data_IF_801138038150
#
_entry.id   IF_801138038150
#
_cell.length_a   1.000
_cell.length_b   1.000
_cell.length_c   1.000
_cell.angle_alpha   90.00
_cell.angle_beta   90.00
_cell.angle_gamma   90.00
#
_symmetry.space_group_name_H-M   'P 1'
#
loop_
_entity.id
_entity.type
_entity.pdbx_description
1 polymer ?
#
# COMPACT_ATOMS: atom_id res chain seq x y z
N UNK A 1 27.20 -8.24 4.23
CA UNK A 1 27.18 -7.02 4.53
C UNK A 1 26.18 -6.69 4.61
N UNK A 2 25.19 -6.67 5.92
CA UNK A 2 24.39 -6.73 6.33
C UNK A 2 24.13 -4.95 6.27
N UNK A 3 23.06 -4.59 5.03
CA UNK A 3 22.95 -3.00 5.12
C UNK A 3 21.79 -2.45 6.41
N UNK A 4 22.39 -2.60 7.25
CA UNK A 4 21.96 -2.22 8.69
C UNK A 4 22.17 -0.69 8.39
N UNK A 5 21.64 -0.28 6.97
CA UNK A 5 21.40 1.75 6.98
C UNK A 5 19.68 1.65 7.75
N UNK A 6 19.86 2.09 9.19
CA UNK A 6 18.82 2.36 9.93
C UNK A 6 18.13 3.62 8.55
N UNK A 7 17.02 2.53 7.95
CA UNK A 7 16.09 3.22 7.18
C UNK A 7 15.29 4.00 7.54
N UNK A 8 15.11 4.46 9.50
CA UNK A 8 14.75 5.40 9.60
C UNK A 8 15.03 6.54 9.83
N UNK A 9 15.91 6.79 9.00
CA UNK A 9 16.33 8.26 8.51
C UNK A 9 16.04 8.48 6.72
N UNK A 10 15.55 7.38 6.49
CA UNK A 10 15.15 7.75 4.96
C UNK A 10 13.93 7.96 5.36
N UNK A 11 12.91 8.77 5.72
CA UNK A 11 12.71 10.10 5.15
C UNK A 11 10.72 9.77 5.49
N UNK A 12 10.14 10.88 6.39
CA UNK A 12 8.77 11.08 6.11
C UNK A 12 9.09 10.91 4.05
N UNK A 13 8.33 9.86 3.68
CA UNK A 13 8.93 9.65 2.33
C UNK A 13 7.29 9.89 1.97
N UNK A 14 6.84 11.36 1.35
CA UNK A 14 6.11 11.97 0.95
C UNK A 14 5.70 11.41 -0.79
N UNK A 15 4.78 9.91 -1.30
CA UNK A 15 4.69 9.94 -2.92
C UNK A 15 3.44 9.98 -2.46
N UNK A 16 2.73 10.51 -3.53
CA UNK A 16 1.13 9.98 -4.29
C UNK A 16 1.04 8.86 -4.71
N UNK A 17 0.12 8.26 -3.90
CA UNK A 17 -0.20 6.46 -4.46
C UNK A 17 -1.62 6.96 -5.36
N UNK A 18 -1.58 6.33 -6.49
CA UNK A 18 -2.80 6.41 -7.50
C UNK A 18 -3.90 5.18 -7.07
N UNK A 19 -5.06 5.16 -7.14
CA UNK A 19 -5.38 3.86 -6.80
C UNK A 19 -7.25 3.84 -7.49
N UNK A 20 -7.39 2.66 -7.65
CA UNK A 20 -8.90 2.41 -8.08
C UNK A 20 -9.05 1.35 -7.33
N UNK A 21 -10.34 1.87 -6.89
CA UNK A 21 -11.24 0.65 -5.70
C UNK A 21 -12.74 0.51 -7.07
N UNK A 22 -13.34 -0.91 -6.72
CA UNK A 22 -14.31 -1.26 -7.59
C UNK A 22 -14.79 -2.59 -6.15
N UNK A 23 -15.72 -1.78 -5.94
CA UNK A 23 -16.94 -2.90 -5.06
C UNK A 23 -18.19 -3.58 -5.80
N UNK A 24 -18.00 -4.47 -5.61
CA UNK A 24 -19.34 -5.15 -6.01
C UNK A 24 -20.21 -5.77 -4.70
N UNK A 25 -21.56 -5.01 -3.99
CA UNK A 25 -22.25 -5.63 -3.45
C UNK A 25 -23.79 -5.87 -3.49
N UNK A 26 -24.07 -6.94 -2.23
CA UNK A 26 -25.23 -7.48 -2.89
C UNK A 26 -25.92 -7.43 -0.83
N UNK A 27 -26.77 -6.44 -0.74
CA UNK A 27 -27.40 -6.58 0.75
C UNK A 27 -26.10 -6.49 1.90
N UNK A 28 -25.95 -7.44 2.61
CA UNK A 28 -24.81 -7.27 3.35
C UNK A 28 -23.23 -7.73 2.97
N UNK A 29 -23.51 -8.66 1.85
CA UNK A 29 -22.25 -8.77 1.22
C UNK A 29 -21.61 -7.75 0.13
N UNK A 30 -20.40 -7.78 0.15
CA UNK A 30 -19.67 -6.97 -0.37
C UNK A 30 -18.26 -7.80 -1.12
N UNK A 31 -17.87 -7.42 -2.31
CA UNK A 31 -16.70 -7.87 -2.87
C UNK A 31 -16.14 -6.79 -3.29
N UNK A 32 -14.49 -6.62 -2.93
CA UNK A 32 -13.49 -5.24 -3.08
C UNK A 32 -12.43 -5.60 -4.35
N UNK A 33 -11.91 -5.70 -5.06
CA UNK A 33 -10.71 -5.14 -6.00
C UNK A 33 -10.01 -3.91 -5.61
N UNK A 34 -8.79 -3.27 -5.30
CA UNK A 34 -8.50 -2.28 -4.47
C UNK A 34 -6.80 -2.55 -5.43
N UNK A 35 -6.32 -2.01 -6.43
CA UNK A 35 -5.10 -2.19 -7.00
C UNK A 35 -4.74 -0.78 -6.58
N UNK A 36 -3.79 -0.04 -6.39
CA UNK A 36 -2.81 0.68 -5.71
C UNK A 36 -1.31 0.77 -6.52
N UNK A 37 -0.87 2.20 -7.29
CA UNK A 37 0.31 2.30 -7.80
C UNK A 37 0.82 3.33 -7.04
N UNK A 38 2.47 3.49 -6.83
CA UNK A 38 3.35 4.15 -6.60
C UNK A 38 4.49 4.20 -6.58
N UNK A 39 4.87 5.46 -7.34
CA UNK A 39 6.72 5.89 -7.67
C UNK A 39 7.48 6.09 -6.55
N UNK A 40 8.26 5.99 -6.04
CA UNK A 40 9.06 7.04 -5.04
C UNK A 40 10.49 6.72 -5.70
N UNK A 41 11.60 7.95 -5.61
CA UNK A 41 12.78 8.33 -6.10
C UNK A 41 13.56 8.58 -4.54
N UNK A 42 14.93 8.21 -4.11
CA UNK A 42 15.51 9.23 -3.12
C UNK A 42 16.33 9.12 -3.37
N UNK A 43 17.72 10.45 -3.23
CA UNK A 43 18.90 9.89 -2.88
C UNK A 43 19.53 9.89 -1.24
N UNK A 44 20.57 9.06 -1.37
CA UNK A 44 21.32 8.68 -0.44
C UNK A 44 23.11 9.15 -0.56
N UNK A 45 23.38 9.38 1.01
CA UNK A 45 24.71 9.17 1.27
C UNK A 45 25.41 8.00 1.48
N UNK A 46 26.79 7.68 1.08
CA UNK A 46 27.06 6.48 1.95
C UNK A 46 28.02 6.85 2.53
N UNK A 47 28.54 6.33 3.21
CA UNK A 47 29.53 6.36 4.85
C UNK A 47 30.92 6.70 3.75
N UNK A 48 31.55 7.94 4.68
CA UNK A 48 32.87 8.53 3.94
C UNK A 48 32.88 9.68 3.06
N UNK A 49 34.61 9.75 2.71
CA UNK A 49 34.67 11.27 2.28
C UNK A 49 34.20 11.13 1.00
N UNK A 50 33.83 12.06 -0.06
CA UNK A 50 33.77 11.65 -1.78
C UNK A 50 32.38 11.47 -2.01
N UNK A 51 31.87 11.16 -3.27
CA UNK A 51 30.77 11.14 -3.92
C UNK A 51 30.68 9.72 -3.50
N UNK A 52 30.28 9.30 -2.22
CA UNK A 52 30.08 7.79 -1.58
C UNK A 52 28.52 8.11 -1.55
N UNK A 53 27.12 7.20 -2.40
CA UNK A 53 26.04 7.91 -2.46
C UNK A 53 25.51 7.01 -3.74
N UNK A 54 24.11 7.53 -4.16
CA UNK A 54 23.23 7.66 -5.40
C UNK A 54 22.22 7.97 -4.83
N UNK A 55 21.28 7.41 -6.26
CA UNK A 55 19.79 6.99 -6.18
C UNK A 55 19.29 5.53 -5.87
N UNK A 56 18.09 5.82 -5.07
CA UNK A 56 16.88 4.64 -5.09
C UNK A 56 15.56 4.92 -5.86
N UNK A 57 15.51 3.92 -7.07
CA UNK A 57 14.01 4.48 -7.30
C UNK A 57 13.11 3.01 -7.09
N UNK A 58 12.07 3.27 -6.57
CA UNK A 58 11.45 2.23 -6.12
C UNK A 58 9.83 2.28 -6.64
N UNK A 59 9.05 1.48 -7.37
CA UNK A 59 8.28 1.24 -8.24
C UNK A 59 7.14 -0.12 -7.61
N UNK A 60 5.73 0.30 -6.85
CA UNK A 60 5.02 -0.32 -6.27
C UNK A 60 4.13 -0.60 -7.05
N UNK A 61 3.41 -1.69 -6.66
CA UNK A 61 2.32 -2.09 -7.13
C UNK A 61 1.70 -3.37 -5.45
N UNK A 62 0.84 -2.92 -5.33
CA UNK A 62 -0.52 -3.05 -4.14
C UNK A 62 -1.86 -3.71 -5.00
N UNK A 63 -2.20 -4.85 -4.79
CA UNK A 63 -3.40 -5.58 -5.10
C UNK A 63 -4.48 -6.10 -4.10
N UNK A 64 -5.54 -5.69 -3.63
CA UNK A 64 -6.10 -6.41 -2.74
C UNK A 64 -7.33 -6.88 -3.68
N UNK A 65 -7.95 -7.85 -3.76
CA UNK A 65 -8.68 -8.78 -3.99
C UNK A 65 -9.60 -9.28 -2.21
N UNK A 66 -10.91 -8.78 -1.65
CA UNK A 66 -11.17 -9.02 -0.47
C UNK A 66 -12.66 -8.95 -0.79
N UNK A 67 -13.50 -10.39 0.54
CA UNK A 67 -14.66 -10.30 0.57
C UNK A 67 -15.31 -9.88 1.98
N UNK A 68 -16.40 -9.23 1.85
CA UNK A 68 -16.97 -8.81 3.32
C UNK A 68 -17.97 -8.67 3.52
N UNK A 69 -18.34 -8.66 4.38
CA UNK A 69 -20.09 -8.24 5.53
C UNK A 69 -19.95 -7.45 5.98
N UNK A 70 -20.98 -6.50 5.57
CA UNK A 70 -20.92 -5.52 6.64
C UNK A 70 -22.36 -5.63 8.07
N UNK A 71 -21.83 -5.32 9.26
CA UNK A 71 -22.43 -5.77 10.59
C UNK A 71 -23.32 -5.19 10.65
N UNK A 72 -23.20 -3.83 10.31
CA UNK A 72 -24.25 -2.57 9.89
C UNK A 72 -24.05 -2.07 8.82
N UNK A 73 -24.54 -0.61 9.18
CA UNK A 73 -24.44 0.65 7.54
C UNK A 73 -23.10 0.88 7.43
N UNK A 74 -22.07 1.18 8.95
CA UNK A 74 -20.89 1.79 8.72
C UNK A 74 -20.01 0.67 8.61
N UNK A 75 -20.14 -0.19 9.65
CA UNK A 75 -18.80 -1.27 9.98
C UNK A 75 -19.39 -2.16 9.42
N UNK A 76 -18.07 -3.02 8.37
CA UNK A 76 -17.81 -3.74 7.61
C UNK A 76 -16.63 -4.52 8.18
N UNK A 77 -16.45 -5.84 8.19
CA UNK A 77 -15.60 -6.84 7.99
C UNK A 77 -15.20 -7.46 6.85
N UNK A 78 -13.80 -7.93 6.86
CA UNK A 78 -13.62 -8.64 5.25
C UNK A 78 -12.14 -9.53 5.44
N UNK A 79 -11.91 -10.26 4.52
CA UNK A 79 -10.92 -11.22 4.63
C UNK A 79 -10.94 -11.47 3.16
N UNK A 80 -9.19 -11.74 2.51
CA UNK A 80 -8.89 -11.33 1.29
C UNK A 80 -7.39 -11.50 0.94
N UNK A 81 -7.11 -11.51 0.22
CA UNK A 81 -5.45 -11.78 -0.41
C UNK A 81 -5.31 -10.43 -1.01
N UNK A 82 -3.86 -9.85 -0.41
CA UNK A 82 -3.09 -8.70 -1.31
C UNK A 82 -1.63 -9.18 -1.70
N UNK A 83 -1.76 -8.85 -3.08
CA UNK A 83 -0.26 -9.40 -4.09
C UNK A 83 0.64 -7.71 -3.59
N UNK A 84 1.62 -8.16 -3.49
CA UNK A 84 2.46 -6.96 -3.35
C UNK A 84 3.61 -7.17 -4.57
N UNK A 85 3.79 -6.28 -5.65
CA UNK A 85 5.07 -6.28 -6.41
C UNK A 85 5.96 -5.54 -6.59
N UNK A 86 7.01 -5.29 -6.35
CA UNK A 86 7.92 -4.25 -5.84
C UNK A 86 9.26 -4.41 -6.76
N UNK A 87 9.53 -3.57 -7.58
CA UNK A 87 10.40 -3.02 -8.52
C UNK A 87 11.51 -2.14 -7.47
N UNK A 88 12.71 -2.45 -7.42
CA UNK A 88 13.64 -1.34 -6.65
C UNK A 88 14.99 -1.37 -7.45
N UNK A 89 15.35 -0.15 -7.61
CA UNK A 89 16.52 -0.02 -8.55
C UNK A 89 17.52 1.04 -7.56
N UNK A 90 18.37 -0.01 -6.92
CA UNK A 90 19.47 1.35 -6.67
C UNK A 90 20.72 1.27 -7.78
N UNK A 91 21.05 2.61 -7.68
CA UNK A 91 21.98 3.45 -8.61
C UNK A 91 23.03 4.05 -7.72
N UNK A 92 24.42 3.36 -7.19
CA UNK A 92 25.72 3.91 -6.55
C UNK A 92 25.90 4.67 -7.60
N UNK A 93 26.52 5.82 -7.19
CA UNK A 93 27.26 6.99 -7.83
C UNK A 93 28.67 6.07 -8.72
N UNK A 94 29.34 5.34 -8.58
CA UNK A 94 30.48 4.91 -8.51
C UNK A 94 30.45 3.14 -9.24
N UNK A 95 29.32 2.72 -9.11
CA UNK A 95 28.96 1.23 -9.24
C UNK A 95 27.89 1.30 -10.48
N UNK A 96 27.54 0.16 -11.33
CA UNK A 96 26.12 0.17 -12.42
C UNK A 96 25.02 -0.02 -11.74
N UNK A 97 24.11 0.78 -11.73
CA UNK A 97 22.51 0.03 -11.24
C UNK A 97 22.50 -1.24 -10.86
N UNK A 98 21.80 -1.74 -9.93
CA UNK A 98 21.33 -3.02 -9.65
C UNK A 98 19.93 -3.27 -9.37
N UNK A 99 19.45 -3.78 -10.15
CA UNK A 99 17.97 -3.94 -9.91
C UNK A 99 18.05 -4.94 -8.58
N UNK A 100 16.45 -5.04 -8.12
CA UNK A 100 16.60 -5.73 -6.81
C UNK A 100 14.98 -5.45 -6.65
N UNK A 101 14.12 -6.53 -6.05
CA UNK A 101 12.80 -6.35 -6.37
C UNK A 101 12.26 -8.22 -5.51
N UNK A 102 11.03 -7.80 -5.58
CA UNK A 102 10.34 -9.06 -4.97
C UNK A 102 8.73 -9.06 -5.79
N UNK A 103 8.06 -10.10 -5.30
CA UNK A 103 6.69 -10.28 -5.22
C UNK A 103 6.25 -11.54 -4.20
N UNK A 104 5.26 -10.91 -3.63
CA UNK A 104 4.46 -11.88 -2.47
C UNK A 104 3.02 -11.88 -2.27
N UNK A 105 2.40 -12.77 -1.67
CA UNK A 105 1.06 -12.41 -1.33
C UNK A 105 1.35 -12.82 0.12
N UNK A 106 -0.02 -11.90 0.68
CA UNK A 106 -0.37 -11.92 2.39
C UNK A 106 -2.45 -12.50 1.95
N UNK A 107 -2.54 -12.93 2.92
CA UNK A 107 -3.67 -13.34 3.11
C UNK A 107 -4.37 -12.11 4.69
N UNK A 108 -5.35 -11.27 4.40
CA UNK A 108 -5.09 -10.14 4.90
C UNK A 108 -6.86 -10.46 5.76
N UNK A 109 -7.18 -9.68 7.09
CA UNK A 109 -8.74 -10.10 7.70
C UNK A 109 -8.92 -8.32 8.37
N UNK A 110 -9.39 -7.55 8.05
CA UNK A 110 -9.72 -6.57 8.13
C UNK A 110 -11.14 -6.21 8.86
N UNK A 111 -11.13 -4.82 8.66
CA UNK A 111 -12.54 -3.76 9.15
C UNK A 111 -11.93 -2.86 8.28
N UNK A 112 -13.88 -2.16 7.95
CA UNK A 112 -13.82 -1.06 7.03
C UNK A 112 -14.85 -0.27 8.24
N UNK A 113 -15.07 1.18 8.33
CA UNK A 113 -15.65 2.38 8.84
C UNK A 113 -16.48 3.15 7.55
N UNK A 114 -17.45 3.31 7.05
CA UNK A 114 -17.84 4.25 6.32
C UNK A 114 -19.24 5.56 6.94
N UNK A 115 -18.97 6.66 6.41
CA UNK A 115 -19.98 7.61 7.24
C UNK A 115 -20.02 8.77 6.26
N UNK A 116 -21.58 9.35 6.28
CA UNK A 116 -22.01 10.22 5.33
C UNK A 116 -21.77 11.78 5.98
N UNK A 117 -21.15 12.65 5.36
CA UNK A 117 -20.58 13.86 6.07
C UNK A 117 -21.68 15.01 5.34
N UNK A 118 -21.89 14.57 3.70
CA UNK A 118 -23.02 15.06 3.27
C UNK A 118 -23.67 14.78 2.38
N UNK A 119 -24.56 15.22 1.31
CA UNK A 119 -25.23 14.57 0.04
C UNK A 119 -24.14 14.23 -0.99
N UNK A 120 -23.06 15.34 -0.66
CA UNK A 120 -21.70 15.20 -1.99
C UNK A 120 -20.36 14.74 -1.48
N UNK A 121 -20.46 14.17 0.03
CA UNK A 121 -19.19 14.06 0.50
C UNK A 121 -19.67 12.82 1.98
N UNK A 122 -18.78 11.84 1.61
CA UNK A 122 -18.34 10.65 2.91
C UNK A 122 -16.93 10.36 2.93
N UNK A 123 -17.14 9.69 4.07
CA UNK A 123 -15.80 9.44 4.41
C UNK A 123 -15.62 7.79 4.40
N UNK A 124 -14.57 7.17 4.42
CA UNK A 124 -14.62 5.72 4.69
C UNK A 124 -12.87 5.36 4.98
N UNK A 125 -12.67 4.38 5.95
CA UNK A 125 -11.36 4.00 6.72
C UNK A 125 -11.55 2.68 6.22
N UNK A 126 -10.51 2.20 6.40
CA UNK A 126 -10.14 0.71 6.75
C UNK A 126 -8.93 0.50 7.49
N UNK A 127 -8.89 -0.43 8.18
CA UNK A 127 -7.61 -1.25 8.99
C UNK A 127 -7.52 -2.73 9.14
N UNK A 128 -6.65 -3.29 8.74
CA UNK A 128 -6.00 -4.58 7.63
C UNK A 128 -4.70 -5.13 8.89
N UNK A 129 -4.81 -6.27 9.01
CA UNK A 129 -3.26 -6.85 8.62
C UNK A 129 -3.00 -8.39 8.19
N UNK A 130 -1.78 -8.76 8.21
CA UNK A 130 -1.64 -10.09 7.49
C UNK A 130 -2.05 -10.95 8.83
N UNK A 131 -2.33 -12.09 8.14
CA UNK A 131 -3.19 -12.98 9.56
C UNK A 131 -2.15 -14.89 8.49
N UNK A 132 -1.75 -14.42 7.57
CA UNK A 132 -0.97 -15.69 6.82
C UNK A 132 -0.62 -15.47 5.63
N UNK A 133 0.54 -15.15 5.28
CA UNK A 133 1.33 -15.53 3.75
C UNK A 133 3.10 -15.68 3.87
N UNK A 134 3.18 -14.55 3.18
CA UNK A 134 5.28 -14.18 2.94
C UNK A 134 5.55 -13.78 3.85
N UNK A 135 4.72 -12.49 4.25
CA UNK A 135 5.04 -11.98 5.31
C UNK A 135 5.14 -11.98 7.03
N UNK A 136 6.40 -11.85 7.52
CA UNK A 136 6.72 -12.18 8.78
C UNK A 136 5.16 -11.14 9.24
N UNK A 137 5.10 -9.99 9.51
CA UNK A 137 4.11 -9.60 9.65
C UNK A 137 3.34 -8.40 8.84
N UNK A 138 2.46 -7.44 8.51
CA UNK A 138 1.69 -6.92 7.73
C UNK A 138 0.41 -5.76 8.51
N UNK A 139 0.59 -4.79 8.33
CA UNK A 139 -0.22 -3.83 8.80
C UNK A 139 -0.71 -2.71 7.78
N UNK A 140 -2.53 -2.14 7.44
CA UNK A 140 -2.49 -0.98 6.80
C UNK A 140 -3.82 -0.23 7.24
N UNK A 141 -3.53 0.79 7.16
CA UNK A 141 -4.55 1.54 7.39
C UNK A 141 -4.82 2.67 6.43
N UNK A 142 -6.46 2.64 5.95
CA UNK A 142 -5.89 4.13 5.19
C UNK A 142 -7.64 4.93 5.56
N UNK A 143 -7.38 6.24 5.30
CA UNK A 143 -8.94 6.94 5.39
C UNK A 143 -8.48 7.89 4.32
N UNK A 144 -10.24 7.98 3.54
CA UNK A 144 -10.44 8.31 2.08
C UNK A 144 -11.61 9.00 2.61
N UNK A 145 -11.39 11.21 1.80
CA UNK A 145 -13.03 11.34 1.46
C UNK A 145 -13.57 10.90 0.20
N UNK A 146 -14.57 10.67 -0.20
CA UNK A 146 -14.86 10.41 -1.14
C UNK A 146 -16.17 11.27 -2.14
N UNK A 147 -15.52 12.00 -2.56
CA UNK A 147 -16.70 13.07 -3.70
C UNK A 147 -17.41 12.50 -4.78
N UNK A 148 -19.10 12.24 -3.91
CA UNK A 148 -19.74 11.85 -4.84
C UNK A 148 -19.93 12.82 -6.51
N UNK A 149 -19.76 11.34 -7.31
CA UNK A 149 -19.80 12.11 -9.02
C UNK A 149 -20.86 11.32 -9.62
N UNK A 150 -22.02 11.74 -9.48
CA UNK A 150 -23.29 10.94 -9.80
C UNK A 150 -23.88 9.98 -8.97
N UNK A 151 -24.35 8.56 -8.72
CA UNK A 151 -25.18 7.58 -7.22
C UNK A 151 -24.12 6.41 -7.25
N UNK A 152 -22.84 6.32 -8.08
CA UNK A 152 -22.22 5.11 -7.70
C UNK A 152 -20.51 5.33 -8.06
N UNK A 153 -19.90 6.47 -8.55
CA UNK A 153 -18.66 7.13 -8.83
C UNK A 153 -18.44 7.52 -7.78
N UNK A 154 -17.23 8.23 -7.52
CA UNK A 154 -16.27 8.82 -6.52
C UNK A 154 -14.99 8.91 -6.91
N UNK A 155 -14.83 10.47 -6.28
CA UNK A 155 -13.19 11.07 -6.86
C UNK A 155 -12.80 10.77 -5.21
N UNK A 156 -11.66 10.09 -4.81
CA UNK A 156 -10.89 9.77 -3.70
C UNK A 156 -9.93 10.69 -3.38
N UNK A 157 -9.64 11.18 -1.93
CA UNK A 157 -8.53 11.82 -1.59
C UNK A 157 -8.29 11.53 -0.22
N UNK A 158 -7.19 11.26 0.13
CA UNK A 158 -7.07 10.55 1.24
C UNK A 158 -5.71 10.28 1.42
N UNK A 159 -5.34 9.67 2.92
CA UNK A 159 -3.74 9.36 3.33
C UNK A 159 -4.25 7.39 3.71
N UNK A 160 -2.97 7.01 3.01
CA UNK A 160 -2.75 5.45 3.95
C UNK A 160 -1.35 5.88 4.68
N UNK A 161 -1.17 4.34 5.54
CA UNK A 161 -0.19 4.05 5.99
C UNK A 161 0.17 2.45 6.14
N UNK A 162 1.30 1.99 6.27
CA UNK A 162 1.11 0.54 5.87
C UNK A 162 2.76 0.10 6.53
N UNK A 163 2.88 -1.06 7.27
CA UNK A 163 4.18 -1.34 7.44
C UNK A 163 4.03 -2.85 7.36
N UNK A 164 5.26 -3.03 6.44
CA UNK A 164 5.66 -4.93 5.95
C UNK A 164 7.24 -4.91 6.52
N UNK A 165 6.86 -5.82 6.70
CA UNK A 165 8.34 -6.64 7.51
C UNK A 165 8.15 -8.24 5.89
N UNK A 166 9.13 -8.36 5.25
CA UNK A 166 9.37 -9.42 3.96
C UNK A 166 10.48 -9.82 4.15
N UNK A 167 10.87 -11.10 4.30
CA UNK A 167 12.02 -11.09 3.93
C UNK A 167 12.34 -12.75 2.72
N UNK A 168 13.07 -13.35 1.87
CA UNK A 168 12.79 -13.94 0.73
C UNK A 168 14.55 -14.43 0.69
N UNK A 169 14.72 -15.43 0.14
CA UNK A 169 15.85 -15.63 -0.54
C UNK A 169 17.17 -16.10 1.10
N UNK A 170 18.74 -16.15 0.29
CA UNK A 170 19.83 -16.34 1.53
C UNK A 170 20.84 -15.51 1.15
N UNK A 171 21.75 -15.67 1.99
CA UNK A 171 23.15 -15.20 1.37
C UNK A 171 23.20 -13.65 0.29
N UNK A 172 23.87 -14.04 -0.93
CA UNK A 172 24.28 -13.23 -1.76
C UNK A 172 22.50 -12.79 -2.81
N UNK A 173 21.35 -13.68 -2.46
CA UNK A 173 20.04 -13.26 -3.02
C UNK A 173 18.96 -13.27 -2.27
N UNK A 174 19.71 -12.55 -1.22
CA UNK A 174 18.85 -12.35 0.39
C UNK A 174 18.11 -10.64 -0.57
N UNK A 175 16.56 -10.80 0.10
CA UNK A 175 15.73 -9.90 -0.28
C UNK A 175 14.95 -10.00 1.07
N UNK A 176 15.38 -8.16 1.67
CA UNK A 176 14.48 -7.64 2.97
C UNK A 176 13.54 -6.59 2.77
N UNK A 177 12.61 -6.87 2.73
CA UNK A 177 11.73 -5.17 2.60
C UNK A 177 10.99 -4.86 4.27
N UNK A 178 11.82 -4.31 5.34
CA UNK A 178 10.79 -3.90 6.23
C UNK A 178 10.87 -2.66 6.49
N UNK A 179 9.60 -1.72 6.17
CA UNK A 179 9.41 -0.65 5.90
C UNK A 179 7.89 -0.34 6.21
N UNK A 180 8.05 0.73 7.00
CA UNK A 180 7.17 1.89 7.21
C UNK A 180 6.66 2.53 6.04
N UNK A 181 5.82 2.90 5.31
CA UNK A 181 5.41 3.79 4.82
C UNK A 181 4.36 4.30 4.69
N UNK A 182 4.23 5.88 4.82
CA UNK A 182 2.67 6.85 5.16
C UNK A 182 2.98 7.66 3.81
N UNK A 183 1.40 8.11 3.27
CA UNK A 183 1.23 8.58 2.84
C UNK A 183 0.09 9.67 2.11
N UNK A 184 -0.19 10.59 1.01
CA UNK A 184 -1.13 10.60 0.12
C UNK A 184 -1.97 10.03 -0.72
N UNK A 185 -2.88 9.76 -0.80
CA UNK A 185 -3.93 8.59 -2.00
C UNK A 185 -4.88 9.81 -2.83
N UNK A 186 -4.85 9.48 -3.82
CA UNK A 186 -5.86 9.95 -4.77
C UNK A 186 -5.89 8.47 -5.71
N UNK A 187 -7.83 8.59 -6.23
CA UNK A 187 -7.85 7.84 -6.66
C UNK A 187 -9.74 7.66 -6.81
N UNK A 188 -10.26 6.13 -7.77
CA UNK A 188 -11.51 6.63 -8.00
C UNK A 188 -12.15 5.69 -7.95
N UNK A 189 -13.56 5.46 -7.19
CA UNK A 189 -14.48 4.87 -6.61
C UNK A 189 -15.53 4.16 -7.91
N UNK A 190 -15.60 2.73 -7.97
CA UNK A 190 -16.74 2.54 -8.60
C UNK A 190 -17.56 1.24 -7.57
N UNK A 191 -19.01 1.97 -7.28
CA UNK A 191 -19.80 0.67 -6.77
C UNK A 191 -20.69 -0.16 -7.85
N UNK A 192 -20.94 -1.20 -7.33
CA UNK A 192 -21.63 -1.83 -8.26
C UNK A 192 -22.99 -2.56 -7.66
N UNK A 193 -24.05 -2.60 -8.01
CA UNK A 193 -24.97 -3.37 -7.35
C UNK A 193 -25.59 -2.21 -5.83
N UNK A 194 -26.64 -3.16 -5.19
CA UNK A 194 -27.70 -2.56 -4.52
C UNK A 194 -28.27 -3.75 -3.32
#
# INVERSE_FOLDING_TARGET
MEVDASFSDILDVLNIALFVNMELSKGKFFVVFDPMYSQLEADFTGPGPGPIGGKVDIDMLIADLNFGYNVNENIGIYAGARYYDQDVTLTPNLLPPQPLGDDWTDFVLGVRVNGSLSEKWSIAAKLDGAVDGDSKSAWYLQAVLLRHIGSNKHFNFGWRYYDVDYESGSGLTRFKWDVAHSGPLVGFSWEFGG
#
